data_IF_631731835254
#
_entry.id   IF_631731835254
#
_cell.length_a   1.000
_cell.length_b   1.000
_cell.length_c   1.000
_cell.angle_alpha   90.00
_cell.angle_beta   90.00
_cell.angle_gamma   90.00
#
_symmetry.space_group_name_H-M   'P 1'
#
loop_
_entity.id
_entity.type
_entity.pdbx_description
1 polymer ?
#
# COMPACT_ATOMS: atom_id res chain seq x y z
N UNK A 1 -1.34 6.05 -8.25
CA UNK A 1 -1.93 6.69 -6.75
C UNK A 1 -1.20 7.97 -6.60
N UNK A 2 -2.14 9.58 -6.77
CA UNK A 2 -1.47 10.47 -5.96
C UNK A 2 -1.32 10.31 -4.76
N UNK A 3 -0.46 9.87 -3.86
CA UNK A 3 -0.48 10.02 -2.70
C UNK A 3 1.01 10.61 -2.33
N UNK A 4 1.11 12.10 -1.40
CA UNK A 4 1.93 12.62 -1.11
C UNK A 4 2.74 12.42 -0.04
N UNK A 5 1.76 11.30 1.07
CA UNK A 5 2.69 10.93 2.46
C UNK A 5 2.36 9.58 2.57
N UNK A 6 3.52 8.87 2.73
CA UNK A 6 2.84 7.38 3.08
C UNK A 6 3.02 7.09 4.50
N UNK A 7 2.73 6.62 4.83
CA UNK A 7 2.35 6.42 6.14
C UNK A 7 2.10 4.65 6.70
N UNK A 8 3.28 4.11 7.33
CA UNK A 8 3.57 2.52 7.42
C UNK A 8 2.52 2.46 8.80
N UNK A 9 1.20 1.40 8.84
CA UNK A 9 1.64 1.05 9.94
C UNK A 9 2.52 0.22 11.03
N UNK A 10 1.70 0.01 11.77
CA UNK A 10 3.46 -0.75 12.87
C UNK A 10 2.88 -2.47 12.25
N UNK A 11 1.97 -3.05 11.73
CA UNK A 11 1.69 -4.34 11.09
C UNK A 11 2.21 -4.13 9.45
N UNK A 12 2.07 -3.17 9.26
CA UNK A 12 2.56 -3.57 7.51
C UNK A 12 4.21 -3.37 7.81
N UNK A 13 4.86 -2.68 8.77
CA UNK A 13 6.12 -2.74 8.69
C UNK A 13 6.99 -3.97 8.99
N UNK A 14 6.56 -4.42 9.96
CA UNK A 14 6.92 -5.96 10.59
C UNK A 14 6.64 -6.58 9.78
N UNK A 15 5.18 -7.00 8.66
CA UNK A 15 5.64 -7.70 7.68
C UNK A 15 6.36 -7.39 6.30
N UNK A 16 6.60 -5.91 6.40
CA UNK A 16 7.90 -5.94 5.24
C UNK A 16 8.83 -6.24 5.63
N UNK A 17 9.27 -6.89 6.95
CA UNK A 17 10.58 -6.79 7.29
C UNK A 17 10.60 -8.15 7.36
N UNK A 18 9.96 -8.76 7.56
CA UNK A 18 9.35 -10.62 7.86
C UNK A 18 9.59 -11.14 6.27
N UNK A 19 9.22 -10.19 5.22
CA UNK A 19 9.15 -11.10 3.54
C UNK A 19 10.39 -10.30 3.13
N UNK A 20 11.39 -9.28 3.44
CA UNK A 20 12.36 -8.97 2.87
C UNK A 20 11.88 -7.71 1.79
N UNK A 21 10.85 -7.05 1.88
CA UNK A 21 9.99 -5.99 1.36
C UNK A 21 10.72 -4.47 1.66
N UNK A 22 11.24 -3.87 0.95
CA UNK A 22 12.07 -2.76 0.84
C UNK A 22 10.62 -1.32 0.55
N UNK A 23 11.36 -0.52 1.56
CA UNK A 23 9.81 0.48 1.45
C UNK A 23 9.88 1.28 0.03
N UNK A 24 11.11 1.51 -0.88
CA UNK A 24 11.18 1.82 -2.37
C UNK A 24 9.92 0.61 -3.29
N UNK A 25 10.14 -0.55 -2.62
CA UNK A 25 9.20 -1.37 -3.34
C UNK A 25 7.34 -1.13 -3.56
N UNK A 26 7.30 -0.89 -2.13
CA UNK A 26 5.87 -0.30 -1.84
C UNK A 26 5.46 1.07 -2.37
N UNK A 27 6.60 2.03 -1.93
CA UNK A 27 6.43 3.19 -2.93
C UNK A 27 6.17 2.96 -4.68
N UNK A 28 6.52 2.04 -5.14
CA UNK A 28 6.53 1.97 -6.87
C UNK A 28 5.35 1.19 -6.96
N UNK A 29 4.66 0.45 -6.22
CA UNK A 29 3.44 -0.31 -5.89
C UNK A 29 2.45 0.82 -5.72
N UNK A 30 2.69 1.17 -4.86
CA UNK A 30 1.53 2.34 -4.78
C UNK A 30 1.30 3.34 -5.93
N UNK A 31 2.06 3.90 -6.49
CA UNK A 31 2.88 4.93 -7.85
C UNK A 31 1.98 3.98 -8.98
N UNK A 32 2.26 3.03 -9.78
CA UNK A 32 2.30 2.24 -10.19
C UNK A 32 1.45 0.73 -10.52
N UNK A 33 1.18 0.35 -9.26
CA UNK A 33 0.12 -0.91 -9.58
C UNK A 33 -1.26 -0.46 -10.30
N UNK A 34 -1.28 -1.77 -10.16
CA UNK A 34 -2.88 -2.09 -10.68
C UNK A 34 -4.06 -1.96 -9.50
N UNK A 35 -5.40 -1.38 -8.80
CA UNK A 35 -5.88 -1.81 -8.50
C UNK A 35 -6.97 -3.24 -8.67
N UNK A 36 -6.65 -4.22 -8.09
CA UNK A 36 -7.42 -5.13 -8.43
C UNK A 36 -8.70 -5.57 -7.28
N UNK A 37 -8.85 -4.53 -6.17
CA UNK A 37 -9.80 -4.68 -5.33
C UNK A 37 -10.12 -3.31 -4.69
N UNK A 38 -11.65 -2.53 -4.55
CA UNK A 38 -11.55 -1.69 -3.96
C UNK A 38 -12.42 -1.49 -2.45
N UNK A 39 -12.07 -1.95 -1.10
CA UNK A 39 -13.03 -1.36 -0.26
C UNK A 39 -13.56 -0.28 0.32
N UNK A 40 -14.17 0.26 -0.56
CA UNK A 40 -15.05 1.46 -0.24
C UNK A 40 -15.90 1.80 0.76
N UNK A 41 -16.35 0.19 1.59
CA UNK A 41 -16.54 0.80 3.29
C UNK A 41 -15.80 0.78 3.97
N UNK A 42 -14.35 0.53 4.12
CA UNK A 42 -13.17 0.65 4.70
C UNK A 42 -13.58 2.13 5.64
N UNK A 43 -13.09 2.04 6.83
CA UNK A 43 -13.14 2.95 7.71
C UNK A 43 -11.62 3.40 8.70
N UNK A 44 -10.92 4.21 8.77
CA UNK A 44 -11.74 5.76 8.05
C UNK A 44 -11.90 6.24 7.17
N UNK A 45 -10.97 5.40 6.16
CA UNK A 45 -11.23 5.94 4.64
C UNK A 45 -11.26 4.75 3.67
N UNK A 46 -12.49 4.73 2.60
CA UNK A 46 -11.99 3.59 1.42
C UNK A 46 -10.26 3.11 1.27
N UNK A 47 -10.31 1.95 1.33
CA UNK A 47 -9.29 1.26 0.84
C UNK A 47 -8.69 0.58 -0.52
N UNK A 48 -7.90 0.47 -0.65
CA UNK A 48 -7.99 -0.32 -2.21
C UNK A 48 -6.59 -1.19 -2.30
N UNK A 49 -6.94 -2.42 -2.23
CA UNK A 49 -5.68 -3.31 -2.75
C UNK A 49 -4.88 -3.36 -4.32
N UNK A 50 -3.93 -2.88 -3.99
CA UNK A 50 -2.57 -2.63 -4.99
C UNK A 50 -1.98 -4.40 -5.42
N UNK A 51 -2.12 -4.37 -6.34
CA UNK A 51 -0.97 -5.89 -6.74
C UNK A 51 -0.27 -5.25 -7.72
N UNK A 52 0.85 -5.56 -7.68
CA UNK A 52 1.97 -4.78 -8.69
C UNK A 52 3.71 -6.39 -8.53
N UNK A 53 4.39 -5.44 -9.39
CA UNK A 53 6.33 -6.62 -9.20
C UNK A 53 7.06 -5.25 -8.82
N UNK A 54 7.84 -6.04 -8.18
CA UNK A 54 8.91 -5.05 -8.04
C UNK A 54 10.47 -5.86 -8.17
N UNK A 55 10.68 -5.92 -8.97
CA UNK A 55 12.38 -7.08 -9.45
C UNK A 55 11.13 -8.58 -10.01
N UNK A 56 11.61 -9.37 -9.32
CA UNK A 56 11.27 -10.62 -9.63
C UNK A 56 9.81 -11.25 -8.55
N UNK A 57 9.89 -10.00 -7.75
CA UNK A 57 8.62 -10.66 -6.06
C UNK A 57 7.48 -9.62 -6.86
N UNK A 58 6.20 -10.84 -6.42
CA UNK A 58 5.13 -9.90 -6.34
C UNK A 58 4.71 -9.53 -5.23
N UNK A 59 4.07 -8.02 -5.27
CA UNK A 59 4.08 -7.29 -4.07
C UNK A 59 1.77 -7.13 -3.73
N UNK A 60 1.94 -7.50 -2.86
CA UNK A 60 0.14 -6.82 -2.79
C UNK A 60 0.14 -5.98 -1.41
N UNK A 61 -0.53 -5.00 -1.81
CA UNK A 61 -0.83 -3.75 -0.76
C UNK A 61 -1.96 -3.37 -0.40
N UNK A 62 -2.39 -3.01 1.05
CA UNK A 62 -3.27 -2.67 1.35
C UNK A 62 -3.32 -1.50 1.62
N UNK A 63 -3.93 -0.01 0.57
CA UNK A 63 -3.89 0.99 0.71
C UNK A 63 -4.79 2.03 1.18
N UNK A 64 -5.17 3.20 2.25
CA UNK A 64 -5.95 4.12 2.33
C UNK A 64 -5.51 4.96 2.20
N UNK A 65 -6.66 6.13 1.42
CA UNK A 65 -6.36 6.98 0.86
C UNK A 65 -6.99 8.45 1.92
N UNK A 66 -6.64 9.24 2.04
CA UNK A 66 -7.39 10.39 3.01
C UNK A 66 -7.44 11.51 1.88
N UNK A 67 -8.64 11.97 2.11
CA UNK A 67 -8.76 13.39 1.23
C UNK A 67 -8.07 14.71 1.29
N UNK A 68 -7.35 14.40 2.34
CA UNK A 68 -6.10 15.61 1.85
C UNK A 68 -4.69 15.00 0.94
N UNK A 69 -4.71 13.58 0.58
CA UNK A 69 -3.55 12.62 0.05
C UNK A 69 -2.51 12.19 0.74
N UNK A 70 -2.94 12.23 1.63
CA UNK A 70 -2.21 11.34 2.70
C UNK A 70 -2.79 9.61 2.14
N UNK A 71 -1.68 8.76 2.23
CA UNK A 71 -1.55 7.07 2.26
C UNK A 71 -1.45 6.42 3.39
N UNK A 72 -2.48 5.58 4.11
CA UNK A 72 -1.87 5.17 5.06
C UNK A 72 -2.10 3.11 4.83
N UNK A 73 -0.71 2.68 4.92
CA UNK A 73 -0.37 1.35 4.48
C UNK A 73 -1.16 0.35 6.02
N UNK A 74 -2.22 -0.37 5.43
CA UNK A 74 -2.46 -1.31 6.25
C UNK A 74 -1.98 -3.06 6.80
N UNK A 75 -1.57 -3.34 5.33
CA UNK A 75 -1.25 -4.76 5.08
C UNK A 75 0.06 -4.78 3.63
N UNK A 76 0.32 -5.49 4.14
CA UNK A 76 1.57 -6.13 2.58
C UNK A 76 1.48 -7.64 2.53
#
# INVERSE_FOLDING_TARGET
>A
MECKTLHFSRHAFERMFQRGVEPSAVVHIVAEAEIIFEYSDDKPYPSALLLGSYGKQAIHVVVARSTAGECHLAVC
#
